data_IF_832511575714
#
_entry.id   IF_832511575714
#
_cell.length_a   1.000
_cell.length_b   1.000
_cell.length_c   1.000
_cell.angle_alpha   90.00
_cell.angle_beta   90.00
_cell.angle_gamma   90.00
#
_symmetry.space_group_name_H-M   'P 1'
#
loop_
_entity.id
_entity.type
_entity.pdbx_description
1 polymer ?
#
# COMPACT_ATOMS: atom_id res chain seq x y z
N UNK A 1 5.39 6.03 1.26
CA UNK A 1 5.42 7.75 1.39
C UNK A 1 4.30 8.07 0.12
N UNK A 2 3.21 8.84 0.71
CA UNK A 2 1.92 8.96 -0.47
C UNK A 2 2.76 10.42 -1.53
N UNK A 3 1.96 9.77 -2.75
CA UNK A 3 2.26 10.79 -3.29
C UNK A 3 0.86 11.30 -4.42
N UNK A 4 0.87 12.53 -4.30
CA UNK A 4 -0.37 12.79 -5.09
C UNK A 4 0.28 13.68 -6.81
N UNK A 5 -1.06 12.99 -7.23
CA UNK A 5 -0.81 13.53 -8.69
C UNK A 5 -1.95 14.58 -9.61
N UNK A 6 -1.73 15.26 -10.04
CA UNK A 6 -3.06 16.54 -10.69
C UNK A 6 -3.37 15.07 -12.16
N UNK A 7 -3.82 14.72 -12.95
CA UNK A 7 -4.32 13.90 -13.45
C UNK A 7 -5.06 14.87 -14.99
N UNK A 8 -5.80 15.74 -14.04
CA UNK A 8 -6.40 16.97 -14.87
C UNK A 8 -7.06 17.77 -14.11
N UNK A 9 -7.67 18.86 -14.51
CA UNK A 9 -8.46 20.27 -13.18
C UNK A 9 -9.13 19.40 -12.78
N UNK A 10 -9.13 19.43 -11.47
CA UNK A 10 -10.10 19.12 -10.55
C UNK A 10 -9.81 17.65 -10.12
N UNK A 11 -8.95 16.79 -11.17
CA UNK A 11 -8.70 15.10 -11.06
C UNK A 11 -7.33 14.68 -9.86
N UNK A 12 -7.57 14.29 -9.03
CA UNK A 12 -6.64 14.08 -8.16
C UNK A 12 -6.30 12.48 -7.89
N UNK A 13 -4.71 11.97 -8.13
CA UNK A 13 -5.19 10.77 -8.03
C UNK A 13 -3.60 10.52 -6.41
N UNK A 14 -4.34 9.73 -5.50
CA UNK A 14 -3.58 10.24 -4.07
C UNK A 14 -3.49 8.23 -4.81
N UNK A 15 -1.89 7.71 -4.37
CA UNK A 15 -1.29 6.68 -4.63
C UNK A 15 -0.17 6.46 -3.76
N UNK A 16 -0.34 5.10 -2.78
CA UNK A 16 0.95 5.11 -1.88
C UNK A 16 2.24 4.45 -3.12
N UNK A 17 2.99 5.01 -2.33
CA UNK A 17 4.59 4.83 -3.22
C UNK A 17 5.20 3.92 -3.25
N UNK A 18 4.24 2.71 -2.58
CA UNK A 18 4.98 1.65 -2.19
C UNK A 18 6.45 1.24 -2.02
N UNK A 19 6.93 2.68 -1.11
CA UNK A 19 8.52 2.07 -0.31
C UNK A 19 8.49 1.53 0.70
N UNK A 20 8.17 0.32 0.90
CA UNK A 20 8.81 -0.29 2.16
C UNK A 20 9.84 -0.48 2.41
N UNK A 21 10.51 0.15 3.09
CA UNK A 21 11.86 0.88 3.97
C UNK A 21 11.57 -0.65 4.43
N UNK A 22 11.28 -1.80 5.22
CA UNK A 22 11.24 -2.70 5.81
C UNK A 22 11.95 -3.82 5.08
N UNK A 23 11.19 -4.00 3.69
CA UNK A 23 11.52 -5.32 3.26
C UNK A 23 13.05 -5.56 3.05
N UNK A 24 13.97 -4.94 2.80
CA UNK A 24 14.87 -5.40 3.06
C UNK A 24 16.11 -6.33 3.79
N UNK A 25 15.62 -6.35 4.97
CA UNK A 25 16.46 -7.07 6.03
C UNK A 25 15.98 -8.67 5.25
N UNK A 26 14.27 -8.85 5.58
CA UNK A 26 14.04 -10.21 5.73
C UNK A 26 14.67 -10.95 4.06
N UNK A 27 14.71 -10.25 2.99
CA UNK A 27 14.61 -11.18 2.02
C UNK A 27 16.80 -11.02 2.24
N UNK A 28 17.40 -10.51 2.23
CA UNK A 28 18.62 -10.78 2.66
C UNK A 28 18.70 -11.70 3.56
N UNK A 29 18.41 -12.18 4.28
CA UNK A 29 18.17 -13.29 5.22
C UNK A 29 17.57 -14.79 4.26
N UNK A 30 16.46 -14.23 3.71
CA UNK A 30 15.71 -15.43 3.17
C UNK A 30 17.06 -15.92 2.36
N UNK A 31 17.80 -14.77 1.68
CA UNK A 31 18.58 -15.36 0.65
C UNK A 31 20.10 -16.15 0.53
N UNK A 32 20.82 -15.52 2.30
CA UNK A 32 21.25 -16.21 2.90
C UNK A 32 21.02 -17.44 3.66
N UNK A 33 19.85 -18.11 3.70
CA UNK A 33 19.16 -19.15 4.22
C UNK A 33 19.05 -20.25 3.11
N UNK A 34 18.98 -19.67 1.97
CA UNK A 34 18.63 -20.22 0.99
C UNK A 34 19.91 -20.98 0.43
N UNK A 35 20.93 -20.33 0.13
CA UNK A 35 22.41 -20.29 -0.18
C UNK A 35 23.22 -21.38 0.67
N UNK A 36 22.49 -21.58 1.59
CA UNK A 36 23.78 -22.34 2.76
C UNK A 36 22.70 -23.70 2.69
N UNK A 37 21.20 -23.81 2.02
CA UNK A 37 20.55 -24.96 1.96
C UNK A 37 21.53 -25.47 1.10
N UNK A 38 21.61 -24.44 -0.47
CA UNK A 38 21.98 -25.03 -1.56
C UNK A 38 23.55 -25.75 -1.70
N UNK A 39 24.52 -25.18 -0.74
CA UNK A 39 25.83 -25.39 -0.49
C UNK A 39 25.77 -26.80 0.20
N UNK A 40 24.52 -26.70 1.56
CA UNK A 40 24.72 -28.47 2.11
C UNK A 40 24.42 -29.66 0.91
N UNK A 41 23.22 -29.36 0.45
CA UNK A 41 23.03 -30.66 -0.62
C UNK A 41 23.87 -30.83 -1.19
N UNK A 42 24.74 -29.94 -1.98
CA UNK A 42 25.67 -29.72 -3.39
C UNK A 42 26.73 -30.73 -2.52
N UNK A 43 26.96 -30.51 -1.39
CA UNK A 43 28.10 -31.29 -0.58
C UNK A 43 28.09 -32.72 -0.30
N UNK A 44 26.62 -33.06 -0.04
CA UNK A 44 25.79 -34.33 0.07
C UNK A 44 25.86 -35.34 -1.50
N UNK A 45 25.49 -34.66 -2.49
CA UNK A 45 24.99 -35.37 -3.63
C UNK A 45 25.20 -34.37 -5.04
N UNK A 46 26.39 -34.72 -5.19
CA UNK A 46 26.87 -33.71 -6.16
C UNK A 46 26.09 -34.14 -7.55
N UNK A 47 25.43 -35.36 -7.82
CA UNK A 47 24.38 -35.59 -8.93
C UNK A 47 22.88 -34.85 -9.29
N UNK A 48 22.96 -33.97 -7.78
CA UNK A 48 21.43 -32.68 -7.33
C UNK A 48 21.87 -31.71 -8.00
N UNK A 49 22.79 -31.78 -8.84
CA UNK A 49 22.85 -30.11 -9.65
C UNK A 49 21.55 -29.52 -10.20
N UNK A 50 20.95 -30.99 -11.10
CA UNK A 50 19.42 -30.33 -11.67
C UNK A 50 18.51 -29.92 -10.70
N UNK A 51 17.85 -30.70 -9.96
CA UNK A 51 17.23 -29.98 -8.57
C UNK A 51 16.92 -29.11 -8.29
N UNK A 52 18.59 -28.80 -7.66
CA UNK A 52 19.10 -27.81 -7.49
C UNK A 52 19.08 -26.30 -8.36
N UNK A 53 18.71 -26.54 -9.84
CA UNK A 53 18.64 -25.21 -10.94
C UNK A 53 17.10 -25.62 -10.47
N UNK A 54 16.24 -26.47 -10.77
CA UNK A 54 14.63 -26.61 -10.50
C UNK A 54 14.67 -25.58 -9.54
N UNK A 55 14.74 -25.71 -8.02
CA UNK A 55 14.52 -25.26 -6.85
C UNK A 55 15.23 -23.76 -7.03
N UNK A 56 16.05 -23.48 -7.16
CA UNK A 56 16.52 -22.01 -7.40
C UNK A 56 15.29 -21.44 -8.40
N UNK A 57 15.08 -21.68 -9.76
CA UNK A 57 14.58 -21.23 -10.34
C UNK A 57 12.77 -20.94 -9.71
N UNK A 58 12.00 -22.16 -9.07
CA UNK A 58 11.00 -21.64 -8.49
C UNK A 58 10.94 -20.76 -7.12
N UNK A 59 11.80 -20.44 -6.79
CA UNK A 59 11.99 -19.76 -5.59
C UNK A 59 12.16 -18.42 -6.11
N UNK A 60 12.81 -18.50 -7.34
CA UNK A 60 12.71 -16.93 -7.68
C UNK A 60 11.73 -16.62 -8.00
N UNK A 61 10.72 -17.49 -9.15
CA UNK A 61 9.18 -17.07 -9.38
C UNK A 61 8.42 -17.13 -8.52
N UNK A 62 8.37 -17.68 -6.93
CA UNK A 62 8.03 -17.47 -5.83
C UNK A 62 8.14 -16.18 -5.48
N UNK A 63 9.31 -15.83 -5.35
CA UNK A 63 9.62 -14.09 -5.03
C UNK A 63 9.02 -13.24 -5.85
N UNK A 64 9.28 -13.30 -7.37
CA UNK A 64 8.61 -12.47 -7.97
C UNK A 64 6.99 -12.23 -7.71
N UNK A 65 6.68 -13.49 -7.56
CA UNK A 65 4.93 -13.57 -7.05
C UNK A 65 4.24 -13.14 -5.99
N UNK A 66 5.16 -12.92 -5.18
CA UNK A 66 5.17 -12.61 -3.58
C UNK A 66 5.10 -10.90 -3.97
N UNK A 67 6.13 -10.60 -4.22
CA UNK A 67 6.42 -9.04 -4.73
C UNK A 67 5.29 -8.30 -5.77
N UNK A 68 4.87 -8.85 -6.08
CA UNK A 68 3.49 -8.35 -7.40
C UNK A 68 2.07 -8.26 -6.31
N UNK A 69 2.36 -9.37 -5.56
CA UNK A 69 0.89 -9.61 -4.69
C UNK A 69 1.17 -8.57 -3.70
N UNK A 70 2.69 -8.38 -2.82
CA UNK A 70 2.53 -7.17 -1.97
C UNK A 70 2.71 -5.95 -2.12
N UNK A 71 3.01 -5.66 -3.93
CA UNK A 71 3.05 -4.14 -3.94
C UNK A 71 1.58 -3.50 -4.77
N UNK A 72 0.33 -4.45 -4.52
CA UNK A 72 -0.66 -3.97 -4.83
C UNK A 72 -0.68 -2.26 -4.28
N UNK A 73 -0.35 -1.25 -5.11
CA UNK A 73 -0.56 -0.32 -4.56
C UNK A 73 -1.88 0.21 -4.48
N UNK A 74 -2.37 0.43 -3.42
CA UNK A 74 -3.77 1.30 -3.49
C UNK A 74 -3.75 2.79 -3.80
N UNK A 75 -4.68 2.99 -5.06
CA UNK A 75 -5.02 4.10 -5.21
C UNK A 75 -6.49 4.49 -5.64
N UNK A 76 -6.59 5.98 -4.77
CA UNK A 76 -8.07 6.41 -4.76
C UNK A 76 -7.76 7.69 -5.62
N UNK A 77 -8.59 7.83 -6.68
CA UNK A 77 -9.23 9.97 -7.37
C UNK A 77 -9.83 9.75 -6.66
N UNK A 78 -9.54 11.34 -6.49
CA UNK A 78 -10.20 12.15 -6.18
C UNK A 78 -11.12 13.18 -7.16
N UNK A 79 -11.88 13.28 -7.27
CA UNK A 79 -12.92 13.76 -8.02
C UNK A 79 -13.67 14.85 -8.03
N UNK A 80 -13.02 16.25 -7.92
CA UNK A 80 -13.64 17.27 -7.37
C UNK A 80 -14.68 17.99 -8.16
N UNK A 81 -14.87 17.94 -9.34
CA UNK A 81 -16.19 18.38 -10.12
C UNK A 81 -17.41 17.58 -10.07
N UNK A 82 -17.26 16.60 -10.10
CA UNK A 82 -17.99 15.58 -10.04
C UNK A 82 -18.07 15.29 -8.19
N UNK A 83 -17.52 15.77 -7.22
CA UNK A 83 -17.54 15.41 -5.82
C UNK A 83 -17.63 14.00 -5.74
N UNK A 84 -16.47 13.65 -5.73
CA UNK A 84 -16.36 11.92 -6.28
C UNK A 84 -15.17 11.44 -5.43
N UNK A 85 -15.23 10.00 -4.90
CA UNK A 85 -13.79 9.55 -4.66
C UNK A 85 -14.12 8.59 -5.63
N UNK A 86 -13.14 7.79 -6.24
CA UNK A 86 -13.38 6.60 -6.81
C UNK A 86 -12.32 5.87 -7.08
N UNK A 87 -12.73 4.52 -6.02
CA UNK A 87 -11.49 3.61 -5.81
C UNK A 87 -11.87 2.25 -7.08
N UNK A 88 -11.38 1.68 -7.06
CA UNK A 88 -10.89 0.36 -8.17
C UNK A 88 -12.59 0.07 -8.22
N UNK A 89 -13.02 -0.04 -7.15
CA UNK A 89 -13.93 -1.44 -6.92
C UNK A 89 -15.13 -0.18 -7.21
N UNK A 90 -15.58 0.85 -6.28
CA UNK A 90 -16.86 1.47 -5.63
C UNK A 90 -16.16 2.90 -6.29
N UNK A 91 -17.36 3.84 -6.53
CA UNK A 91 -17.60 5.74 -6.34
C UNK A 91 -18.32 5.85 -5.30
N UNK A 92 -17.79 7.00 -4.47
CA UNK A 92 -18.28 7.26 -3.08
C UNK A 92 -18.93 8.92 -3.50
N UNK A 93 -19.98 9.25 -3.25
CA UNK A 93 -19.92 10.99 -3.59
C UNK A 93 -19.61 11.87 -2.29
N UNK A 94 -19.41 12.78 -2.01
CA UNK A 94 -18.64 13.56 -1.14
C UNK A 94 -19.99 13.66 -0.31
N UNK A 95 -21.05 14.09 -0.65
CA UNK A 95 -21.81 14.39 0.26
C UNK A 95 -22.52 13.48 1.11
N UNK A 96 -22.44 12.08 0.70
CA UNK A 96 -23.06 10.77 1.77
C UNK A 96 -21.94 10.54 2.58
N UNK A 97 -20.59 11.14 2.59
CA UNK A 97 -19.78 10.57 3.86
C UNK A 97 -19.60 11.38 5.09
N UNK A 98 -20.31 10.41 6.06
CA UNK A 98 -20.29 11.16 7.33
C UNK A 98 -19.03 11.26 7.94
N UNK A 99 -17.85 10.01 7.97
CA UNK A 99 -17.22 10.22 8.67
C UNK A 99 -16.01 9.69 8.01
N UNK A 100 -14.36 9.93 8.62
CA UNK A 100 -13.62 9.31 7.92
C UNK A 100 -12.58 9.44 9.19
N UNK A 101 -12.07 7.67 9.17
CA UNK A 101 -11.44 7.16 10.32
C UNK A 101 -10.14 6.50 10.18
N UNK A 102 -9.55 6.37 11.05
CA UNK A 102 -8.21 5.52 11.00
C UNK A 102 -8.81 4.27 11.47
N UNK A 103 -8.36 2.65 11.29
CA UNK A 103 -8.77 1.77 11.84
C UNK A 103 -7.11 0.94 11.78
N UNK A 104 -6.86 0.46 12.53
CA UNK A 104 -5.77 -0.18 12.92
C UNK A 104 -5.91 -1.44 12.72
N UNK A 105 -5.01 -2.40 11.67
CA UNK A 105 -5.42 -3.92 11.84
C UNK A 105 -4.11 -4.73 12.54
N UNK A 106 -4.56 -5.82 13.37
CA UNK A 106 -4.20 -6.34 14.16
C UNK A 106 -3.77 -7.63 13.38
N UNK A 107 -2.18 -8.29 13.73
CA UNK A 107 -1.94 -9.40 13.69
C UNK A 107 -1.19 -9.77 15.04
N UNK A 108 -2.13 -10.82 15.44
CA UNK A 108 -1.65 -11.18 17.44
C UNK A 108 -1.99 -9.77 17.94
N UNK A 109 -0.48 -9.41 18.62
CA UNK A 109 -0.80 -7.79 19.37
C UNK A 109 0.25 -6.97 19.02
N UNK A 110 0.31 -6.90 17.23
CA UNK A 110 0.81 -6.13 16.49
C UNK A 110 0.37 -5.37 15.58
N UNK A 111 0.14 -4.16 15.67
CA UNK A 111 -0.01 -3.55 14.74
C UNK A 111 0.55 -3.85 13.35
N UNK A 112 -0.39 -4.30 11.94
CA UNK A 112 0.49 -4.73 10.54
C UNK A 112 -0.11 -3.48 9.71
N UNK A 113 -0.96 -3.11 9.88
CA UNK A 113 -1.34 -1.77 8.34
C UNK A 113 -2.52 -0.77 9.72
N UNK A 114 -2.77 0.07 8.89
CA UNK A 114 -3.88 1.23 9.20
C UNK A 114 -4.84 1.30 7.84
N UNK A 115 -5.85 0.89 8.09
CA UNK A 115 -6.87 1.51 7.48
C UNK A 115 -7.44 2.86 7.02
N UNK A 116 -7.64 3.33 6.12
CA UNK A 116 -8.65 4.70 5.98
C UNK A 116 -9.51 4.19 5.92
N UNK A 117 -11.10 4.60 6.40
CA UNK A 117 -12.07 4.14 6.14
C UNK A 117 -12.97 4.83 6.39
N UNK A 118 -14.24 5.23 5.33
CA UNK A 118 -15.29 5.98 5.37
C UNK A 118 -16.43 5.66 6.11
N UNK A 119 -17.61 6.69 6.63
CA UNK A 119 -18.76 6.04 6.60
C UNK A 119 -20.20 6.64 5.70
N UNK A 120 -19.86 5.53 4.59
CA UNK A 120 -21.22 5.80 3.63
C UNK A 120 -22.44 5.11 3.35
N UNK A 121 -23.37 5.79 3.69
CA UNK A 121 -24.76 5.41 3.41
C UNK A 121 -24.92 3.87 4.83
N UNK A 122 -24.49 4.38 5.64
CA UNK A 122 -24.73 3.46 7.11
C UNK A 122 -23.72 2.81 6.98
N UNK A 123 -22.76 2.61 6.03
CA UNK A 123 -21.95 1.16 6.24
C UNK A 123 -20.33 1.87 6.42
N UNK A 124 -19.94 1.16 6.82
CA UNK A 124 -18.26 1.28 7.09
C UNK A 124 -17.20 0.64 5.65
N UNK A 125 -16.76 1.67 4.63
CA UNK A 125 -15.90 1.24 3.63
C UNK A 125 -14.22 1.89 3.54
N UNK A 126 -13.74 0.45 3.01
CA UNK A 126 -12.39 1.11 3.16
C UNK A 126 -11.63 1.11 2.26
N UNK A 127 -11.17 2.59 1.90
CA UNK A 127 -10.80 3.47 0.41
C UNK A 127 -9.15 3.01 0.25
N UNK A 128 -8.29 3.23 1.63
CA UNK A 128 -6.85 2.95 1.34
C UNK A 128 -6.51 2.26 2.45
N UNK A 129 -5.28 1.30 2.01
CA UNK A 129 -4.80 0.60 3.49
C UNK A 129 -3.11 0.98 3.03
N UNK A 130 -3.07 1.37 4.68
CA UNK A 130 -0.93 1.05 4.36
C UNK A 130 -0.53 0.94 5.79
N UNK A 131 1.24 0.51 5.85
CA UNK A 131 2.24 -0.05 7.06
C UNK A 131 2.09 0.97 7.64
N UNK A 132 2.01 2.13 7.67
CA UNK A 132 2.54 3.52 8.10
C UNK A 132 1.56 4.39 8.64
N UNK A 133 1.55 4.56 9.91
CA UNK A 133 -0.16 5.04 10.65
C UNK A 133 0.26 6.96 9.84
N UNK A 134 1.39 7.13 9.66
CA UNK A 134 1.84 8.96 9.46
C UNK A 134 0.88 8.89 8.46
N UNK A 135 1.14 8.15 7.27
CA UNK A 135 0.73 7.68 5.92
C UNK A 135 -0.70 7.94 5.83
N UNK A 136 -1.55 7.21 6.67
CA UNK A 136 -3.52 6.94 7.30
C UNK A 136 -3.41 8.26 7.62
N UNK A 137 -2.80 9.00 8.17
CA UNK A 137 -2.80 10.36 9.01
C UNK A 137 -2.96 11.73 7.69
N UNK A 138 -1.73 11.24 7.32
CA UNK A 138 -1.63 12.06 5.90
C UNK A 138 -3.05 12.09 4.75
N UNK A 139 -3.37 10.85 4.81
CA UNK A 139 -4.72 10.83 3.69
C UNK A 139 -5.95 10.80 4.60
N UNK A 140 -6.25 10.73 5.64
CA UNK A 140 -6.95 11.10 5.99
C UNK A 140 -7.27 12.76 6.59
N UNK A 141 -5.80 13.34 6.32
CA UNK A 141 -6.26 15.28 6.29
C UNK A 141 -6.19 15.46 4.79
N UNK A 142 -5.72 14.66 3.88
CA UNK A 142 -5.85 15.01 2.35
C UNK A 142 -7.45 14.84 1.71
N UNK A 143 -8.32 13.95 2.77
CA UNK A 143 -9.88 13.87 2.57
C UNK A 143 -10.42 14.50 2.91
N UNK A 144 -10.19 15.07 4.00
CA UNK A 144 -11.16 16.16 4.90
C UNK A 144 -11.12 17.69 4.37
N UNK A 145 -9.38 18.00 4.04
CA UNK A 145 -9.65 19.08 3.16
C UNK A 145 -10.26 19.01 1.66
N UNK A 146 -10.55 18.28 1.20
CA UNK A 146 -11.00 17.98 -0.06
C UNK A 146 -12.75 17.85 0.06
N UNK A 147 -12.99 17.19 0.78
CA UNK A 147 -14.72 16.53 1.39
C UNK A 147 -15.26 17.54 2.16
N UNK A 148 -14.55 18.34 3.01
CA UNK A 148 -15.27 18.50 4.00
C UNK A 148 -14.80 20.34 4.36
N UNK A 149 -14.04 20.49 2.98
CA UNK A 149 -13.56 22.17 3.32
C UNK A 149 -12.45 22.20 4.47
N UNK A 150 -11.84 21.43 5.02
CA UNK A 150 -11.07 21.74 6.20
C UNK A 150 -9.73 22.15 5.60
N UNK A 151 -9.15 23.66 6.00
CA UNK A 151 -7.76 24.01 5.32
C UNK A 151 -6.77 23.27 6.44
N UNK A 152 -5.56 23.11 6.07
CA UNK A 152 -4.33 22.25 6.06
C UNK A 152 -3.41 22.99 5.20
N UNK A 153 -2.54 23.84 5.75
CA UNK A 153 -1.73 24.89 5.12
C UNK A 153 -0.26 23.54 4.76
N UNK A 154 -0.24 22.55 5.83
CA UNK A 154 0.77 22.12 5.56
C UNK A 154 0.73 21.14 4.65
N UNK A 155 -0.23 20.50 4.77
CA UNK A 155 -0.51 19.25 3.57
C UNK A 155 -0.63 20.31 2.13
N UNK A 156 -1.09 21.31 2.06
CA UNK A 156 -1.83 22.19 1.17
C UNK A 156 -0.19 22.34 0.19
N UNK A 157 0.39 23.28 1.18
CA UNK A 157 1.92 23.31 0.99
C UNK A 157 2.87 22.03 0.09
N UNK A 158 2.99 20.89 0.93
CA UNK A 158 3.46 19.76 0.48
C UNK A 158 3.08 19.11 -0.85
N UNK A 159 1.92 19.75 -0.94
CA UNK A 159 1.23 18.51 -2.64
C UNK A 159 0.80 18.98 -3.13
N UNK A 160 0.17 20.34 -2.96
CA UNK A 160 -0.64 20.91 -4.24
C UNK A 160 0.24 22.75 -4.31
N UNK A 161 0.94 22.70 -3.66
CA UNK A 161 2.19 24.45 -4.11
C UNK A 161 3.17 24.01 -5.38
N UNK A 162 2.97 23.56 -6.31
CA UNK A 162 4.19 23.59 -7.75
C UNK A 162 4.39 24.76 -8.01
#
# INVERSE_FOLDING_TARGET
>A
MITITEKSSGIYIVQDSGENEKSSGSGILLVLFFTLVVRLVLLENPDSIFFIYCFIFLFFIHLILINSILRKKTQIILDLDERNIITKKETFNFKKIIKIDIKENYFKESVVSYGVEIYYDKKQKLLFNTCLENEAIEIVKILKMFIKGEEDEKIYSKYFRG
#
